data_IF_468809832735
#
_entry.id   IF_468809832735
#
_cell.length_a   1.000
_cell.length_b   1.000
_cell.length_c   1.000
_cell.angle_alpha   90.00
_cell.angle_beta   90.00
_cell.angle_gamma   90.00
#
_symmetry.space_group_name_H-M   'P 1'
#
loop_
_entity.id
_entity.type
_entity.pdbx_description
1 polymer ?
#
# COMPACT_ATOMS: atom_id res chain seq x y z
N UNK A 1 16.12 14.42 -24.11
CA UNK A 1 14.43 13.37 -24.40
C UNK A 1 13.91 13.79 -24.92
N UNK A 2 13.35 13.55 -26.32
CA UNK A 2 12.53 14.56 -27.26
C UNK A 2 11.12 14.02 -27.54
N UNK A 3 10.75 13.41 -26.09
CA UNK A 3 9.61 12.91 -26.34
C UNK A 3 8.14 13.60 -25.66
N UNK A 4 7.09 13.17 -25.60
CA UNK A 4 6.68 13.96 -24.57
C UNK A 4 6.49 13.42 -23.27
N UNK A 5 5.49 14.09 -21.11
CA UNK A 5 6.26 13.76 -20.48
C UNK A 5 5.47 12.41 -20.43
N UNK A 6 4.20 11.72 -21.02
CA UNK A 6 4.42 10.62 -20.71
C UNK A 6 5.06 9.41 -21.27
N UNK A 7 5.72 9.65 -22.92
CA UNK A 7 6.78 9.05 -23.39
C UNK A 7 8.16 8.69 -22.85
N UNK A 8 8.03 10.04 -21.94
CA UNK A 8 9.51 9.49 -21.14
C UNK A 8 9.13 9.48 -20.22
N UNK A 9 8.06 9.32 -19.62
CA UNK A 9 7.84 8.40 -17.90
C UNK A 9 8.41 7.04 -18.50
N UNK A 10 7.18 6.46 -19.34
CA UNK A 10 7.32 5.18 -19.65
C UNK A 10 8.04 4.38 -19.87
N UNK A 11 9.41 5.32 -20.58
CA UNK A 11 10.94 5.33 -21.06
C UNK A 11 11.56 4.62 -19.64
N UNK A 12 11.31 5.72 -18.80
CA UNK A 12 12.15 5.46 -17.35
C UNK A 12 11.39 4.21 -16.30
N UNK A 13 10.04 4.12 -16.57
CA UNK A 13 9.55 2.87 -15.62
C UNK A 13 9.88 1.77 -16.12
N UNK A 14 10.00 1.70 -17.30
CA UNK A 14 9.87 0.23 -18.12
C UNK A 14 11.02 -0.59 -17.41
N UNK A 15 12.18 0.41 -17.96
CA UNK A 15 13.43 -0.34 -17.25
C UNK A 15 13.37 -0.85 -15.74
N UNK A 16 12.17 -0.72 -14.64
CA UNK A 16 11.69 -1.06 -13.54
C UNK A 16 10.99 -2.04 -13.14
N UNK A 17 10.15 -2.23 -14.20
CA UNK A 17 8.90 -3.46 -14.65
C UNK A 17 9.71 -5.18 -14.42
N UNK A 18 9.26 -5.20 -13.19
CA UNK A 18 9.66 -6.92 -12.38
C UNK A 18 10.73 -6.47 -11.10
N UNK A 19 11.53 -5.78 -11.00
CA UNK A 19 12.14 -5.62 -10.18
C UNK A 19 11.66 -4.91 -8.39
N UNK A 20 11.98 -5.77 -7.61
CA UNK A 20 11.44 -5.04 -6.64
C UNK A 20 12.23 -4.20 -6.15
N UNK A 21 11.37 -2.93 -5.24
CA UNK A 21 11.18 -1.38 -4.87
C UNK A 21 12.28 -2.45 -3.14
N UNK A 22 13.21 -1.21 -2.94
CA UNK A 22 13.82 -0.97 -1.98
C UNK A 22 12.47 -1.21 -0.42
N UNK A 23 12.17 -1.88 0.84
CA UNK A 23 11.69 -1.57 1.52
C UNK A 23 11.38 -0.49 1.98
N UNK A 24 9.45 -0.35 2.22
CA UNK A 24 9.71 1.25 3.62
C UNK A 24 10.08 1.18 4.80
N UNK A 25 10.33 2.38 5.27
CA UNK A 25 10.94 1.82 6.65
C UNK A 25 9.03 1.06 7.49
N UNK A 26 10.01 0.22 8.50
CA UNK A 26 9.28 -0.42 9.48
C UNK A 26 8.50 0.59 10.29
N UNK A 27 7.25 0.46 10.29
CA UNK A 27 5.97 1.50 10.83
C UNK A 27 5.10 0.80 11.69
N UNK A 28 5.13 1.25 13.18
CA UNK A 28 4.16 0.65 14.44
C UNK A 28 2.42 0.90 13.89
N UNK A 29 2.15 0.01 14.03
CA UNK A 29 0.45 0.00 14.03
C UNK A 29 -0.19 0.82 15.49
N UNK A 30 -0.27 1.67 15.79
CA UNK A 30 -0.50 1.50 16.98
C UNK A 30 -2.56 1.83 17.35
N UNK A 31 -2.66 1.15 18.55
CA UNK A 31 -3.84 1.73 18.57
C UNK A 31 -4.97 2.71 18.56
N UNK A 32 -4.58 3.70 18.82
CA UNK A 32 -4.80 5.44 18.57
C UNK A 32 -4.97 5.19 16.97
N UNK A 33 -3.94 4.89 15.98
CA UNK A 33 -3.82 4.72 14.79
C UNK A 33 -5.67 3.67 14.31
N UNK A 34 -5.69 2.93 14.95
CA UNK A 34 -6.75 1.59 14.47
C UNK A 34 -7.98 2.74 14.81
N UNK A 35 -8.00 3.37 16.52
CA UNK A 35 -9.28 3.80 16.51
C UNK A 35 -9.67 4.70 15.66
N UNK A 36 -8.56 5.91 15.36
CA UNK A 36 -9.13 6.88 14.28
C UNK A 36 -9.54 6.06 13.00
N UNK A 37 -8.89 5.20 12.18
CA UNK A 37 -9.38 4.46 11.11
C UNK A 37 -11.24 4.35 11.67
N UNK A 38 -11.13 3.40 12.60
CA UNK A 38 -12.49 3.06 12.53
C UNK A 38 -13.77 4.06 12.87
N UNK A 39 -13.57 5.08 13.86
CA UNK A 39 -14.08 6.36 13.60
C UNK A 39 -14.21 7.05 12.19
N UNK A 40 -13.31 7.39 11.47
CA UNK A 40 -13.22 7.55 10.31
C UNK A 40 -14.33 6.36 8.82
N UNK A 41 -14.29 5.44 9.59
CA UNK A 41 -14.55 4.93 8.41
C UNK A 41 -16.26 3.95 8.65
N UNK A 42 -16.52 4.24 10.30
CA UNK A 42 -17.85 3.97 10.84
C UNK A 42 -17.50 2.23 11.59
N UNK A 43 -16.58 1.57 10.99
CA UNK A 43 -16.24 0.08 11.45
C UNK A 43 -15.63 -0.13 12.92
N UNK A 44 -16.45 0.13 14.20
CA UNK A 44 -16.09 0.02 15.21
C UNK A 44 -16.42 -1.92 15.79
N UNK A 45 -15.92 -2.54 14.95
CA UNK A 45 -16.13 -4.17 15.25
C UNK A 45 -14.75 -4.17 16.26
N UNK A 46 -15.41 -4.94 17.69
CA UNK A 46 -14.72 -4.89 18.52
C UNK A 46 -12.75 -5.93 18.39
N UNK A 47 -13.03 -6.42 17.91
CA UNK A 47 -11.90 -6.61 17.33
C UNK A 47 -10.85 -5.67 16.88
N UNK A 48 -10.92 -4.55 16.86
CA UNK A 48 -10.09 -3.22 16.72
C UNK A 48 -10.43 -2.63 17.86
N UNK A 49 -11.06 -2.37 18.41
CA UNK A 49 -11.43 -0.99 18.95
C UNK A 49 -11.46 -1.23 20.68
N UNK A 50 -11.90 -2.80 20.97
CA UNK A 50 -11.78 -2.98 22.53
C UNK A 50 -10.63 -3.83 22.97
N UNK A 51 -9.64 -3.79 23.24
CA UNK A 51 -8.41 -4.54 23.38
C UNK A 51 -8.63 -5.41 24.82
N UNK A 52 -9.77 -5.55 25.24
CA UNK A 52 -9.71 -6.46 26.40
C UNK A 52 -10.24 -7.51 25.55
N UNK A 53 -11.62 -6.98 25.41
CA UNK A 53 -12.29 -8.07 24.67
C UNK A 53 -11.49 -8.85 23.28
N UNK A 54 -10.78 -8.43 22.76
CA UNK A 54 -9.62 -9.00 21.76
C UNK A 54 -8.92 -9.47 22.21
N UNK A 55 -8.48 -9.55 23.51
CA UNK A 55 -7.46 -10.99 23.96
C UNK A 55 -8.25 -11.68 24.61
N UNK A 56 -9.34 -12.09 24.45
CA UNK A 56 -10.59 -13.34 24.51
C UNK A 56 -10.70 -13.73 23.29
N UNK A 57 -10.20 -12.89 22.11
CA UNK A 57 -10.93 -13.26 20.80
C UNK A 57 -9.77 -14.37 20.46
N UNK A 58 -10.60 -14.33 19.03
CA UNK A 58 -9.68 -15.62 17.67
C UNK A 58 -7.95 -14.81 17.83
N UNK A 59 -7.63 -13.79 17.83
CA UNK A 59 -6.48 -13.03 17.61
C UNK A 59 -5.70 -12.83 18.96
N UNK A 60 -6.53 -13.15 19.88
CA UNK A 60 -5.43 -12.65 21.08
C UNK A 60 -5.08 -11.66 21.40
N UNK A 61 -5.77 -10.69 20.45
CA UNK A 61 -5.07 -9.46 20.65
C UNK A 61 -5.87 -7.96 19.64
N UNK A 62 -5.95 -7.17 19.90
CA UNK A 62 -6.41 -6.09 18.70
C UNK A 62 -6.07 -6.42 17.76
N UNK A 63 -6.75 -6.13 16.37
CA UNK A 63 -6.07 -6.48 14.98
C UNK A 63 -6.37 -5.00 14.42
N UNK A 64 -5.06 -4.27 13.48
CA UNK A 64 -5.71 -3.84 12.54
C UNK A 64 -6.74 -4.04 11.71
N UNK A 65 -7.41 -2.93 10.91
CA UNK A 65 -8.26 -3.31 9.89
C UNK A 65 -7.49 -3.59 8.78
N UNK A 66 -8.08 -4.53 7.48
CA UNK A 66 -7.55 -5.32 6.51
C UNK A 66 -7.30 -3.81 6.08
N UNK A 67 -8.30 -2.56 5.76
CA UNK A 67 -8.52 -1.55 4.31
C UNK A 67 -7.66 -0.52 5.38
N UNK A 68 -7.24 -0.78 6.64
CA UNK A 68 -6.44 0.18 7.10
C UNK A 68 -4.87 0.09 6.78
N UNK A 69 -4.50 -1.18 6.47
CA UNK A 69 -3.29 -1.80 5.88
C UNK A 69 -2.90 -1.23 4.47
N UNK A 70 -4.16 -1.61 3.94
CA UNK A 70 -4.39 -1.56 2.49
C UNK A 70 -4.20 -0.02 2.22
N UNK A 71 -4.71 0.94 2.75
CA UNK A 71 -4.84 1.88 2.50
C UNK A 71 -3.47 3.05 2.78
N UNK A 72 -2.82 2.51 3.49
CA UNK A 72 -1.04 3.44 3.78
C UNK A 72 -0.14 2.50 3.36
N UNK A 73 0.05 2.04 2.86
CA UNK A 73 0.78 0.69 1.77
C UNK A 73 1.36 1.65 1.31
N UNK A 74 0.54 2.52 0.42
CA UNK A 74 1.68 3.47 -0.81
C UNK A 74 2.45 4.50 -0.42
N UNK A 75 2.20 5.13 1.26
CA UNK A 75 2.45 6.05 1.72
C UNK A 75 3.45 6.04 3.22
N UNK A 76 3.61 4.70 3.66
CA UNK A 76 4.79 4.46 4.34
C UNK A 76 6.16 5.11 3.97
N UNK A 77 6.66 5.65 4.98
CA UNK A 77 7.77 6.15 4.74
C UNK A 77 9.37 5.62 4.31
N UNK A 78 9.96 6.18 3.94
CA UNK A 78 11.08 5.16 2.94
C UNK A 78 10.37 4.83 1.45
N UNK A 79 11.85 3.87 0.99
CA UNK A 79 11.49 2.61 0.53
C UNK A 79 11.21 3.47 -0.54
N UNK A 80 12.39 3.32 -1.89
CA UNK A 80 12.35 4.22 -3.31
C UNK A 80 11.48 3.06 -4.31
N UNK A 81 10.35 3.52 -4.87
CA UNK A 81 9.68 2.74 -6.48
C UNK A 81 8.46 2.43 -4.95
N UNK A 82 8.24 3.17 -4.06
CA UNK A 82 6.99 2.26 -3.39
C UNK A 82 5.69 3.20 -4.06
N UNK A 83 4.54 3.33 -4.22
CA UNK A 83 3.19 3.94 -4.36
C UNK A 83 3.99 4.94 -5.69
N UNK A 84 3.44 5.96 -5.13
CA UNK A 84 3.36 6.84 -6.42
C UNK A 84 4.73 7.43 -7.22
N UNK A 85 5.47 7.18 -8.25
CA UNK A 85 6.51 7.99 -8.38
C UNK A 85 6.70 8.81 -9.03
N UNK A 86 7.84 9.79 -8.43
CA UNK A 86 7.92 11.18 -8.76
C UNK A 86 8.43 10.78 -10.12
N UNK A 87 7.61 12.01 -11.27
CA UNK A 87 7.97 11.91 -12.33
C UNK A 87 7.89 13.31 -13.43
N UNK A 88 8.91 13.47 -13.79
CA UNK A 88 8.85 15.03 -14.65
C UNK A 88 7.42 15.33 -15.14
N UNK A 89 7.19 16.75 -15.32
CA UNK A 89 6.01 17.25 -15.38
C UNK A 89 4.60 16.31 -15.10
N UNK A 90 4.93 15.65 -14.10
CA UNK A 90 3.62 15.50 -13.19
C UNK A 90 2.49 16.09 -12.48
N UNK A 91 1.18 16.45 -13.14
CA UNK A 91 0.63 16.90 -12.17
C UNK A 91 -0.10 16.59 -10.86
N UNK A 92 -0.35 15.32 -11.22
CA UNK A 92 -1.29 14.55 -9.92
C UNK A 92 -1.34 12.96 -10.11
N UNK A 93 -0.97 12.18 -9.39
CA UNK A 93 -2.12 11.03 -9.37
C UNK A 93 -3.24 10.70 -8.57
N UNK A 94 -3.80 9.59 -9.16
CA UNK A 94 -5.17 9.25 -8.69
C UNK A 94 -4.88 7.66 -8.43
N UNK A 95 -5.29 7.34 -7.34
CA UNK A 95 -5.67 6.32 -7.05
C UNK A 95 -7.26 5.14 -7.77
N UNK A 96 -6.71 5.00 -8.93
CA UNK A 96 -7.73 4.33 -10.03
C UNK A 96 -8.52 3.38 -8.90
N UNK A 97 -8.09 1.99 -8.71
CA UNK A 97 -8.29 1.06 -8.10
C UNK A 97 -7.47 -0.05 -7.71
N UNK A 98 -7.86 -1.41 -7.16
CA UNK A 98 -7.28 -2.34 -7.08
C UNK A 98 -7.42 -3.28 -8.04
N UNK A 99 -6.66 -4.27 -8.60
CA UNK A 99 -6.98 -5.51 -9.41
C UNK A 99 -7.54 -6.64 -8.37
N UNK A 100 -6.26 -6.86 -7.75
CA UNK A 100 -6.25 -8.64 -6.66
C UNK A 100 -5.96 -7.57 -5.15
N UNK A 101 -6.83 -8.08 -4.25
CA UNK A 101 -6.48 -7.97 -2.81
C UNK A 101 -6.68 -9.00 -1.87
N UNK A 102 -5.76 -9.37 -1.45
CA UNK A 102 -5.89 -10.20 -0.43
C UNK A 102 -5.31 -10.23 0.94
N UNK A 103 -5.66 -9.77 2.17
CA UNK A 103 -5.44 -10.24 3.35
C UNK A 103 -5.37 -11.32 3.66
N UNK A 104 -3.95 -11.84 4.19
CA UNK A 104 -3.44 -12.96 4.25
C UNK A 104 -2.83 -13.05 5.73
N UNK A 105 -2.63 -11.98 6.50
CA UNK A 105 -2.33 -12.39 8.23
C UNK A 105 -2.62 -11.15 9.02
N UNK A 106 -3.42 -11.14 10.06
CA UNK A 106 -3.94 -10.34 11.06
C UNK A 106 -2.78 -9.23 10.84
N UNK A 107 -2.81 -8.19 11.23
CA UNK A 107 -1.76 -7.22 11.81
C UNK A 107 -2.05 -7.33 13.35
N UNK A 108 -1.78 -7.36 14.62
CA UNK A 108 -1.78 -7.04 15.75
C UNK A 108 -1.51 -5.47 15.80
N UNK A 109 -2.38 -4.67 16.85
CA UNK A 109 -1.77 -3.64 17.37
C UNK A 109 -0.43 -3.71 18.05
N UNK A 110 0.44 -2.73 17.24
CA UNK A 110 1.65 -2.60 18.15
C UNK A 110 2.53 -3.34 17.38
N UNK A 111 2.58 -3.92 16.30
CA UNK A 111 2.92 -4.79 15.06
C UNK A 111 3.99 -3.96 14.32
N UNK A 112 4.86 -4.12 13.58
CA UNK A 112 5.10 -2.93 12.87
C UNK A 112 5.54 -3.96 11.22
N UNK A 113 4.81 -2.97 10.52
CA UNK A 113 5.13 -3.42 8.99
C UNK A 113 5.73 -2.77 8.16
N UNK A 114 6.24 -3.43 7.09
CA UNK A 114 6.57 -1.91 5.83
C UNK A 114 6.30 -2.61 4.43
N UNK A 115 6.09 -2.37 3.36
CA UNK A 115 5.96 -2.42 2.17
C UNK A 115 6.96 -2.69 1.29
N UNK A 116 6.84 -3.84 0.11
CA UNK A 116 8.00 -3.55 -0.60
C UNK A 116 7.12 -3.67 -1.95
N UNK A 117 7.08 -3.12 -3.10
CA UNK A 117 6.34 -2.84 -4.04
C UNK A 117 7.13 -3.63 -5.19
N UNK A 118 6.74 -3.95 -6.55
CA UNK A 118 6.95 -4.35 -7.72
C UNK A 118 6.19 -3.89 -9.17
N UNK A 119 7.13 -2.64 -9.63
CA UNK A 119 6.15 -2.69 -11.15
C UNK A 119 5.69 -3.91 -11.78
N UNK A 120 4.20 -3.64 -12.09
CA UNK A 120 4.02 -4.71 -13.12
C UNK A 120 3.98 -4.60 -14.27
N UNK A 121 3.05 -2.84 -14.52
CA UNK A 121 2.91 -2.75 -15.77
C UNK A 121 2.63 -1.40 -16.10
N UNK A 122 3.28 -0.60 -16.99
CA UNK A 122 3.27 0.83 -18.03
C UNK A 122 2.39 1.30 -19.00
N UNK A 123 1.72 2.33 -18.79
CA UNK A 123 0.98 2.16 -20.25
C UNK A 123 0.37 3.21 -20.52
N UNK A 124 -0.05 4.01 -21.53
CA UNK A 124 -0.84 5.37 -21.51
C UNK A 124 -2.17 4.54 -21.93
N UNK A 125 -3.05 5.16 -21.49
CA UNK A 125 -4.53 4.75 -20.99
C UNK A 125 -5.60 6.34 -21.10
N UNK A 126 -6.03 6.66 -22.23
CA UNK A 126 -7.14 7.67 -22.51
C UNK A 126 -6.03 8.94 -22.04
N UNK A 127 -4.95 9.05 -22.23
CA UNK A 127 -4.36 10.57 -22.17
C UNK A 127 -3.61 10.45 -20.82
N UNK A 128 -3.74 9.44 -20.10
CA UNK A 128 -3.49 9.03 -18.66
C UNK A 128 -2.05 8.34 -18.60
N UNK A 129 -1.10 8.49 -17.99
CA UNK A 129 -0.09 7.27 -17.97
C UNK A 129 -0.71 6.16 -16.94
N UNK A 130 -1.57 4.70 -17.08
CA UNK A 130 -1.34 3.91 -16.36
C UNK A 130 -0.36 2.96 -15.48
N UNK A 131 -0.02 2.68 -14.22
CA UNK A 131 0.63 2.31 -13.44
C UNK A 131 0.38 1.18 -12.85
N UNK A 132 0.27 0.04 -12.93
CA UNK A 132 0.22 -1.39 -12.27
C UNK A 132 1.38 -1.66 -11.06
N UNK A 133 1.22 -1.77 -9.70
CA UNK A 133 2.15 -2.09 -9.07
C UNK A 133 1.88 -3.32 -8.01
N UNK A 134 2.10 -4.75 -7.63
CA UNK A 134 2.24 -5.55 -7.00
C UNK A 134 2.58 -5.05 -5.39
N UNK A 135 1.87 -4.67 -4.61
CA UNK A 135 2.45 -4.69 -3.04
C UNK A 135 2.36 -5.50 -2.07
N UNK A 136 3.30 -5.48 -1.46
CA UNK A 136 3.18 -6.50 -0.05
C UNK A 136 3.33 -6.10 1.29
N UNK A 137 2.54 -6.04 2.16
CA UNK A 137 3.04 -5.61 3.39
C UNK A 137 3.49 -6.77 3.96
N UNK A 138 4.67 -6.31 4.58
CA UNK A 138 5.22 -7.80 5.81
C UNK A 138 5.29 -7.13 6.93
N UNK A 139 5.19 -8.40 8.19
CA UNK A 139 5.30 -7.88 9.61
C UNK A 139 6.73 -8.19 9.92
N UNK A 140 7.04 -7.66 11.04
CA UNK A 140 8.05 -7.80 11.56
C UNK A 140 8.65 -8.76 11.89
N UNK A 141 9.39 -9.95 11.83
CA UNK A 141 9.16 -11.22 12.69
C UNK A 141 8.62 -11.85 12.18
N UNK A 142 7.48 -12.18 11.28
CA UNK A 142 6.72 -12.82 10.39
C UNK A 142 6.83 -13.32 9.08
N UNK A 143 7.22 -14.31 8.53
CA UNK A 143 7.17 -15.04 6.93
C UNK A 143 6.28 -14.71 6.21
N UNK A 144 5.08 -14.57 6.93
CA UNK A 144 3.98 -14.48 6.40
C UNK A 144 3.56 -13.51 5.73
N UNK A 145 2.87 -13.05 4.88
CA UNK A 145 2.82 -11.13 4.54
C UNK A 145 1.55 -10.64 4.88
N UNK A 146 1.25 -9.72 5.60
CA UNK A 146 -0.55 -10.01 5.95
C UNK A 146 -1.23 -8.80 5.09
N UNK A 147 -0.78 -8.56 3.99
CA UNK A 147 -1.43 -8.07 2.43
C UNK A 147 -0.50 -8.02 1.08
N UNK A 148 -1.31 -8.71 0.13
CA UNK A 148 -0.76 -8.07 -1.77
C UNK A 148 -1.77 -7.90 -1.86
N UNK A 149 -1.65 -7.08 -3.06
CA UNK A 149 -2.35 -5.89 -3.59
C UNK A 149 -1.55 -5.33 -5.18
N UNK A 150 -2.62 -5.69 -5.79
CA UNK A 150 -1.91 -4.85 -6.92
C UNK A 150 -2.68 -3.51 -7.35
N UNK A 151 -1.83 -2.30 -7.20
CA UNK A 151 -2.55 -1.08 -7.19
C UNK A 151 -2.62 -0.42 -8.32
N UNK A 152 -3.72 0.19 -8.96
CA UNK A 152 -3.95 0.87 -10.29
C UNK A 152 -3.84 2.22 -10.46
N UNK A 153 -2.85 2.97 -10.39
CA UNK A 153 -2.64 4.31 -11.05
C UNK A 153 -2.76 5.07 -12.01
N UNK A 154 -3.58 5.96 -11.88
CA UNK A 154 -3.38 6.66 -13.41
C UNK A 154 -2.85 8.04 -12.78
N UNK A 155 -1.52 8.83 -13.75
CA UNK A 155 -0.45 9.85 -13.37
C UNK A 155 -1.47 10.78 -14.56
N UNK A 156 -1.51 11.97 -14.03
CA UNK A 156 -1.72 13.38 -15.07
C UNK A 156 -0.42 14.01 -15.11
N UNK A 157 -0.04 14.58 -16.80
CA UNK A 157 0.84 15.56 -17.12
C UNK A 157 0.36 16.72 -17.56
#
# INVERSE_FOLDING_TARGET
>A
MSGTPIENAIETLNAQIGQPSQPTDWFEITQERVNTFADATLDQQWIHVDPERAKEGPFGAPIAHGQLTLSIMSFLPGGAGVGLPSLDGMKLGINYGWNKVRFMNPVQVGAKIRTVGKLLSVEEKAGMLEVINEMTIEIEGVDKPACVAQSVLRIVF
#
